data_IF_693789862049
#
_entry.id   IF_693789862049
#
_cell.length_a   1.000
_cell.length_b   1.000
_cell.length_c   1.000
_cell.angle_alpha   90.00
_cell.angle_beta   90.00
_cell.angle_gamma   90.00
#
_symmetry.space_group_name_H-M   'P 1'
#
loop_
_entity.id
_entity.type
_entity.pdbx_description
1 polymer ?
#
# COMPACT_ATOMS: atom_id res chain seq x y z
N UNK A 1 -13.11 -22.72 -11.34
CA UNK A 1 -11.82 -21.98 -10.32
C UNK A 1 -13.07 -21.83 -8.77
N UNK A 2 -12.39 -22.11 -8.28
CA UNK A 2 -12.90 -21.95 -6.99
C UNK A 2 -13.16 -20.74 -6.38
N UNK A 3 -14.67 -20.31 -5.46
CA UNK A 3 -14.50 -19.26 -5.14
C UNK A 3 -14.30 -18.96 -3.92
N UNK A 4 -13.72 -17.31 -3.79
CA UNK A 4 -12.79 -16.93 -3.07
C UNK A 4 -13.89 -16.23 -1.73
N UNK A 5 -14.23 -16.49 -1.18
CA UNK A 5 -14.90 -15.55 -0.21
C UNK A 5 -14.19 -14.98 1.37
N UNK A 6 -14.11 -13.93 1.21
CA UNK A 6 -13.49 -12.78 2.18
C UNK A 6 -14.54 -12.40 2.73
N UNK A 7 -13.91 -12.83 4.42
CA UNK A 7 -14.88 -12.04 5.73
C UNK A 7 -13.72 -11.18 6.01
N UNK A 8 -14.57 -9.64 6.48
CA UNK A 8 -13.15 -9.08 7.14
C UNK A 8 -13.97 -8.42 8.55
N UNK A 9 -13.37 -9.05 10.08
CA UNK A 9 -13.91 -8.30 10.75
C UNK A 9 -13.13 -7.06 11.35
N UNK A 10 -13.35 -6.03 11.59
CA UNK A 10 -13.24 -4.79 12.01
C UNK A 10 -14.15 -4.41 13.19
N UNK A 11 -13.16 -2.61 13.33
CA UNK A 11 -14.33 -2.27 14.44
C UNK A 11 -14.08 -0.39 13.71
N UNK A 12 -15.19 0.02 14.24
CA UNK A 12 -15.12 1.57 13.49
C UNK A 12 -14.32 2.64 14.02
N UNK A 13 -13.62 2.07 15.35
CA UNK A 13 -12.71 2.46 15.64
C UNK A 13 -10.65 2.70 15.39
N UNK A 14 -11.29 1.67 13.98
CA UNK A 14 -9.65 0.65 13.41
C UNK A 14 -9.26 1.93 12.77
N UNK A 15 -8.03 2.32 13.02
CA UNK A 15 -7.65 2.98 11.67
C UNK A 15 -6.79 2.22 10.53
N UNK A 16 -6.44 1.25 11.18
CA UNK A 16 -5.45 0.01 9.80
C UNK A 16 -6.69 -0.42 8.99
N UNK A 17 -8.37 -0.51 9.57
CA UNK A 17 -9.14 -1.27 9.15
C UNK A 17 -9.92 -0.75 7.35
N UNK A 18 -9.73 0.10 7.23
CA UNK A 18 -10.19 1.13 6.13
C UNK A 18 -9.23 0.13 4.90
N UNK A 19 -8.47 0.24 4.90
CA UNK A 19 -7.06 -0.19 3.67
C UNK A 19 -7.38 -1.60 3.02
N UNK A 20 -7.31 -2.11 4.06
CA UNK A 20 -7.69 -3.73 4.12
C UNK A 20 -9.16 -3.91 3.58
N UNK A 21 -10.44 -3.11 4.07
CA UNK A 21 -11.76 -3.67 3.77
C UNK A 21 -11.58 -3.16 2.07
N UNK A 22 -10.92 -1.78 1.87
CA UNK A 22 -10.73 -1.26 0.47
C UNK A 22 -10.24 -1.99 -0.49
N UNK A 23 -9.06 -2.70 0.25
CA UNK A 23 -8.38 -4.08 -1.10
C UNK A 23 -9.52 -4.97 -1.21
N UNK A 24 -10.26 -5.48 -0.27
CA UNK A 24 -10.71 -6.86 -0.39
C UNK A 24 -11.60 -6.46 -1.26
N UNK A 25 -12.56 -5.24 -0.99
CA UNK A 25 -13.40 -5.18 -2.31
C UNK A 25 -13.29 -4.74 -3.71
N UNK A 26 -11.76 -4.23 -4.01
CA UNK A 26 -11.27 -4.46 -5.02
C UNK A 26 -10.72 -5.69 -5.41
N UNK A 27 -10.73 -6.83 -4.61
CA UNK A 27 -10.40 -7.96 -5.06
C UNK A 27 -12.22 -8.74 -5.68
N UNK A 28 -13.02 -8.19 -4.94
CA UNK A 28 -14.46 -8.53 -5.75
C UNK A 28 -15.17 -8.08 -6.91
N UNK A 29 -14.24 -6.59 -6.98
CA UNK A 29 -15.05 -5.84 -7.86
C UNK A 29 -14.31 -6.25 -9.41
N UNK A 30 -12.96 -7.02 -9.07
CA UNK A 30 -11.94 -7.07 -10.05
C UNK A 30 -12.31 -8.66 -11.03
N UNK A 31 -12.55 -9.46 -9.77
CA UNK A 31 -12.50 -10.75 -9.88
C UNK A 31 -14.30 -11.42 -9.57
N UNK A 32 -15.25 -11.88 -10.25
CA UNK A 32 -16.70 -12.38 -10.59
C UNK A 32 -16.74 -13.20 -9.23
N UNK A 33 -15.51 -14.16 -9.32
CA UNK A 33 -15.19 -15.39 -8.24
C UNK A 33 -15.04 -15.40 -7.05
N UNK A 34 -14.76 -13.67 -6.48
CA UNK A 34 -14.16 -13.25 -4.94
C UNK A 34 -15.64 -12.56 -4.67
N UNK A 35 -15.81 -12.64 -3.61
CA UNK A 35 -16.92 -11.61 -2.59
C UNK A 35 -16.18 -11.71 -1.41
N UNK A 36 -16.26 -10.01 -0.89
CA UNK A 36 -15.99 -9.72 0.21
C UNK A 36 -17.32 -9.06 1.10
N UNK A 37 -17.08 -9.73 2.59
CA UNK A 37 -17.69 -9.16 3.44
C UNK A 37 -17.48 -8.37 4.21
N UNK A 38 -17.31 -7.29 4.96
CA UNK A 38 -17.10 -6.58 6.27
C UNK A 38 -18.01 -6.64 7.65
N UNK A 39 -17.98 -6.95 8.84
CA UNK A 39 -18.13 -7.50 9.70
C UNK A 39 -17.57 -6.63 10.82
N UNK A 40 -18.38 -5.47 11.25
CA UNK A 40 -18.01 -5.17 12.42
C UNK A 40 -18.24 -5.58 14.05
N UNK A 41 -17.44 -5.89 14.43
CA UNK A 41 -17.09 -6.46 15.60
C UNK A 41 -18.05 -6.10 16.75
N UNK A 42 -18.25 -4.80 16.84
CA UNK A 42 -19.01 -4.04 18.05
C UNK A 42 -20.35 -4.68 17.53
N UNK A 43 -21.03 -5.00 16.50
CA UNK A 43 -22.41 -4.95 16.27
C UNK A 43 -22.84 -6.52 16.49
N UNK A 44 -21.47 -7.73 15.69
CA UNK A 44 -21.76 -8.98 16.08
C UNK A 44 -20.51 -9.64 17.27
N UNK A 45 -20.98 -9.34 18.33
CA UNK A 45 -19.86 -10.05 19.39
C UNK A 45 -19.64 -11.27 19.71
N UNK A 46 -20.73 -12.38 19.11
CA UNK A 46 -20.51 -13.59 19.04
C UNK A 46 -20.01 -14.03 18.66
N UNK A 47 -19.63 -13.17 17.39
CA UNK A 47 -19.08 -13.88 16.34
C UNK A 47 -17.14 -14.12 16.60
N UNK A 48 -17.15 -12.68 17.10
CA UNK A 48 -15.93 -12.67 17.92
C UNK A 48 -15.38 -13.49 18.72
N UNK A 49 -16.69 -13.73 19.36
CA UNK A 49 -16.42 -14.40 20.51
C UNK A 49 -15.89 -16.35 19.92
N UNK A 50 -16.95 -16.57 18.89
CA UNK A 50 -16.63 -18.15 17.94
C UNK A 50 -15.44 -18.21 17.65
N UNK A 51 -15.15 -16.90 16.75
CA UNK A 51 -13.92 -16.93 16.07
C UNK A 51 -12.65 -16.74 16.95
N UNK A 52 -12.82 -16.59 18.09
CA UNK A 52 -11.52 -16.29 18.94
C UNK A 52 -10.89 -15.17 18.17
N UNK A 53 -11.34 -13.95 17.44
CA UNK A 53 -10.27 -12.34 17.21
C UNK A 53 -10.34 -12.25 18.56
N UNK A 54 -8.58 -11.91 18.60
CA UNK A 54 -8.13 -11.29 19.54
C UNK A 54 -7.58 -9.75 18.64
N UNK A 55 -7.75 -9.07 17.68
CA UNK A 55 -7.81 -8.05 17.06
C UNK A 55 -8.10 -8.10 15.72
N UNK A 56 -8.12 -6.54 15.50
CA UNK A 56 -8.96 -6.22 13.96
C UNK A 56 -7.70 -5.20 13.29
N UNK A 57 -7.53 -5.20 12.15
CA UNK A 57 -8.47 -6.06 11.18
C UNK A 57 -8.28 -7.82 11.00
N UNK A 58 -9.11 -8.56 11.16
CA UNK A 58 -8.96 -9.99 11.16
C UNK A 58 -9.30 -10.12 9.81
N UNK A 59 -9.22 -11.01 9.06
CA UNK A 59 -9.13 -11.48 6.87
C UNK A 59 -9.61 -13.12 7.14
N UNK A 60 -10.54 -13.68 6.83
CA UNK A 60 -10.57 -14.74 6.71
C UNK A 60 -11.17 -15.06 5.39
N UNK A 61 -10.84 -16.40 4.62
CA UNK A 61 -11.09 -16.26 3.76
C UNK A 61 -11.67 -18.23 3.52
N UNK A 62 -12.78 -17.91 3.05
CA UNK A 62 -13.80 -19.44 3.22
C UNK A 62 -13.81 -20.26 4.75
N UNK A 63 -13.56 -19.13 5.25
CA UNK A 63 -13.98 -19.55 7.09
C UNK A 63 -12.69 -19.75 7.64
N UNK A 64 -11.24 -19.89 6.84
CA UNK A 64 -10.19 -20.26 7.81
C UNK A 64 -9.51 -18.72 7.92
N UNK A 65 -8.27 -18.92 8.89
CA UNK A 65 -7.44 -17.43 8.99
C UNK A 65 -6.95 -17.14 7.63
N UNK A 66 -7.22 -16.35 7.26
CA UNK A 66 -6.11 -15.54 5.99
C UNK A 66 -5.28 -14.64 6.33
N UNK A 67 -5.14 -13.74 7.53
CA UNK A 67 -4.33 -12.62 7.85
C UNK A 67 -5.04 -11.72 9.13
N UNK A 68 -4.14 -11.30 9.91
CA UNK A 68 -4.29 -10.29 11.03
C UNK A 68 -3.71 -9.05 11.05
N UNK A 69 -3.95 -7.78 11.50
CA UNK A 69 -3.32 -6.83 11.89
C UNK A 69 -3.77 -6.03 10.60
N UNK A 70 -2.92 -5.42 10.20
CA UNK A 70 -2.59 -3.92 9.06
C UNK A 70 -1.17 -4.93 8.01
N UNK A 71 -2.67 -4.83 6.86
CA UNK A 71 -2.52 -5.55 5.42
C UNK A 71 -2.28 -4.21 4.40
N UNK A 72 -0.85 -4.09 3.79
CA UNK A 72 -1.31 -3.77 2.11
C UNK A 72 -1.71 -4.60 1.30
N UNK A 73 -2.12 -4.12 0.38
CA UNK A 73 -2.90 -4.67 -1.09
C UNK A 73 -1.65 -5.82 -1.45
N UNK A 74 -0.71 -5.55 -1.13
CA UNK A 74 0.19 -6.21 -1.86
C UNK A 74 0.86 -7.60 -1.49
N UNK A 75 0.68 -7.42 0.27
CA UNK A 75 1.00 -8.64 1.28
C UNK A 75 -0.19 -8.96 1.44
N UNK A 76 -1.54 -8.96 0.94
CA UNK A 76 -2.62 -9.76 0.73
C UNK A 76 -2.58 -10.65 -0.44
N UNK A 77 -1.88 -10.10 -1.89
CA UNK A 77 -2.07 -10.64 -2.71
C UNK A 77 -0.57 -11.63 -2.76
N UNK A 78 0.50 -11.26 -1.90
CA UNK A 78 1.37 -12.37 -2.16
C UNK A 78 1.13 -13.67 -1.47
N UNK A 79 0.12 -13.41 -0.01
CA UNK A 79 -0.76 -14.07 0.51
C UNK A 79 -1.91 -15.58 -0.21
N UNK A 80 -2.36 -14.85 -0.70
CA UNK A 80 -3.40 -15.40 -2.10
C UNK A 80 -2.53 -16.12 -2.70
N UNK A 81 -1.64 -15.81 -3.42
CA UNK A 81 -0.66 -16.56 -4.31
C UNK A 81 0.19 -17.61 -3.80
N UNK A 82 0.66 -17.38 -2.36
CA UNK A 82 1.00 -18.12 -1.32
C UNK A 82 0.24 -19.59 -0.99
N UNK A 83 -0.91 -19.31 -0.77
CA UNK A 83 -2.25 -20.14 -0.75
C UNK A 83 -2.56 -20.61 -2.56
N UNK A 84 -2.77 -20.12 -2.99
CA UNK A 84 -3.88 -20.49 -4.42
C UNK A 84 -2.65 -20.02 -5.76
N UNK A 85 -1.15 -21.17 -5.67
CA UNK A 85 -0.18 -20.66 -6.97
C UNK A 85 -0.55 -20.81 -7.93
N UNK A 86 -1.74 -21.35 -8.60
CA UNK A 86 -2.64 -21.15 -9.33
C UNK A 86 -3.29 -19.81 -10.34
N UNK A 87 -3.12 -18.88 -8.97
CA UNK A 87 -3.34 -17.74 -9.42
C UNK A 87 -2.18 -16.73 -9.77
N UNK A 88 -1.31 -17.41 -9.81
CA UNK A 88 0.28 -16.56 -10.24
C UNK A 88 0.58 -17.01 -11.77
N UNK A 89 -0.35 -18.10 -12.40
CA UNK A 89 0.14 -18.68 -14.12
C UNK A 89 -0.91 -17.78 -14.82
N UNK A 90 -1.34 -16.79 -14.24
CA UNK A 90 -1.88 -15.89 -14.78
C UNK A 90 -0.48 -14.54 -15.65
N UNK A 91 0.41 -15.23 -16.22
CA UNK A 91 1.10 -14.11 -17.23
C UNK A 91 0.06 -12.49 -17.58
N UNK A 92 0.80 -11.75 -16.73
CA UNK A 92 0.21 -10.45 -17.30
C UNK A 92 0.38 -10.60 -18.60
N UNK A 93 -0.99 -10.60 -19.23
CA UNK A 93 -1.38 -10.33 -20.47
C UNK A 93 -0.98 -8.52 -21.11
N UNK A 94 -0.43 -7.65 -19.82
CA UNK A 94 -0.45 -6.55 -20.32
C UNK A 94 1.01 -6.49 -21.20
N UNK A 95 0.68 -5.68 -23.12
CA UNK A 95 2.16 -5.26 -23.22
C UNK A 95 3.16 -4.74 -22.64
N UNK A 96 3.98 -5.48 -22.76
CA UNK A 96 5.59 -4.91 -21.88
C UNK A 96 5.84 -3.34 -22.17
N UNK A 97 6.41 -2.64 -21.44
CA UNK A 97 6.23 -1.43 -21.36
C UNK A 97 7.41 -1.05 -21.93
N UNK A 98 7.32 0.29 -23.32
CA UNK A 98 8.83 0.64 -23.82
C UNK A 98 9.73 0.67 -22.85
N UNK A 99 11.05 1.18 -23.27
CA UNK A 99 12.20 1.44 -22.10
C UNK A 99 12.03 2.84 -21.76
N UNK A 100 11.57 3.04 -20.80
CA UNK A 100 11.24 4.13 -20.26
C UNK A 100 12.77 5.08 -19.75
N UNK A 101 12.62 6.39 -19.74
CA UNK A 101 13.54 7.46 -19.35
C UNK A 101 13.93 7.10 -18.30
N UNK A 102 12.84 7.13 -17.55
CA UNK A 102 13.06 7.39 -15.88
C UNK A 102 12.01 6.53 -15.33
N UNK A 103 12.73 5.42 -14.57
CA UNK A 103 11.59 4.88 -13.53
C UNK A 103 12.28 5.21 -12.00
N UNK A 104 11.03 5.26 -11.47
CA UNK A 104 10.75 6.29 -10.09
C UNK A 104 10.44 4.85 -9.10
N UNK A 105 11.23 4.75 -8.10
CA UNK A 105 10.94 3.85 -7.38
C UNK A 105 10.40 4.25 -5.74
N UNK A 106 9.19 4.06 -5.55
CA UNK A 106 8.26 4.97 -4.69
C UNK A 106 6.97 5.98 -4.91
N UNK A 107 6.52 5.82 -4.35
CA UNK A 107 4.93 6.86 -4.42
C UNK A 107 4.52 8.06 -3.77
N UNK A 108 6.24 8.07 -2.63
CA UNK A 108 5.38 9.18 -1.86
C UNK A 108 5.87 10.25 -2.46
N UNK A 109 5.23 11.80 -1.47
CA UNK A 109 5.58 13.24 -2.11
C UNK A 109 6.89 13.09 -2.69
N UNK A 110 8.18 12.73 -2.72
CA UNK A 110 9.24 13.12 -3.24
C UNK A 110 9.40 12.18 -4.70
N UNK A 111 8.75 10.99 -4.95
CA UNK A 111 8.50 10.41 -5.54
C UNK A 111 7.57 10.85 -6.80
N UNK A 112 6.33 11.45 -5.98
CA UNK A 112 5.73 12.44 -6.87
C UNK A 112 6.23 13.42 -8.11
N UNK A 113 7.06 14.02 -7.19
CA UNK A 113 7.62 15.43 -7.24
C UNK A 113 8.35 14.83 -8.91
N UNK A 114 9.28 14.12 -8.66
CA UNK A 114 10.39 13.27 -9.27
C UNK A 114 9.50 13.34 -10.84
N UNK A 115 8.34 12.22 -10.84
CA UNK A 115 7.92 12.13 -11.96
C UNK A 115 6.73 13.29 -12.51
N UNK A 116 6.65 13.96 -12.15
CA UNK A 116 6.32 15.23 -12.43
C UNK A 116 7.54 16.14 -12.91
N UNK A 117 8.05 16.15 -12.58
CA UNK A 117 9.26 17.05 -13.00
C UNK A 117 9.60 16.40 -14.48
N UNK A 118 10.00 15.43 -14.45
CA UNK A 118 10.05 13.96 -15.47
C UNK A 118 9.44 13.96 -16.32
N UNK A 119 7.83 13.94 -16.01
CA UNK A 119 7.38 14.00 -17.32
C UNK A 119 7.21 15.75 -17.89
N UNK A 120 7.29 16.82 -17.05
CA UNK A 120 7.04 17.97 -17.56
C UNK A 120 8.56 18.12 -18.49
N UNK A 121 9.14 17.72 -18.80
CA UNK A 121 10.56 17.30 -19.50
C UNK A 121 10.37 16.45 -20.62
N UNK A 122 9.26 16.32 -20.60
CA UNK A 122 8.68 15.17 -22.22
C UNK A 122 9.41 13.48 -22.00
N UNK A 123 9.60 13.16 -20.63
CA UNK A 123 10.61 11.69 -20.62
C UNK A 123 9.07 11.13 -20.49
N UNK A 124 9.16 9.88 -20.73
CA UNK A 124 9.01 8.54 -20.33
C UNK A 124 8.81 7.80 -18.93
N UNK A 125 7.82 8.44 -18.00
CA UNK A 125 8.41 7.92 -16.81
C UNK A 125 7.11 6.92 -16.49
N UNK A 126 7.98 5.64 -15.31
CA UNK A 126 7.25 5.10 -14.44
C UNK A 126 6.87 5.16 -13.63
N UNK A 127 6.28 5.03 -12.39
CA UNK A 127 6.60 5.29 -10.65
C UNK A 127 6.03 3.92 -10.52
N UNK A 128 6.67 3.45 -9.40
CA UNK A 128 6.49 1.78 -8.87
C UNK A 128 6.34 2.07 -7.59
N UNK A 129 5.61 1.57 -6.49
CA UNK A 129 5.26 1.95 -5.19
C UNK A 129 4.42 0.79 -4.61
N UNK A 130 4.45 0.44 -3.66
CA UNK A 130 3.24 0.06 -2.68
C UNK A 130 2.18 0.38 -2.56
N UNK A 131 1.97 1.78 -2.53
CA UNK A 131 1.11 2.98 -2.44
C UNK A 131 1.05 3.77 -3.40
N UNK A 132 0.16 4.77 -3.66
CA UNK A 132 0.43 6.18 -3.97
C UNK A 132 0.24 7.03 -2.66
N UNK A 133 1.22 8.19 -2.64
CA UNK A 133 1.30 9.05 -1.58
C UNK A 133 2.01 8.63 -0.21
N UNK A 134 2.51 7.11 -0.09
CA UNK A 134 3.47 6.79 0.65
C UNK A 134 3.11 6.84 2.39
N UNK A 135 3.95 7.00 3.11
CA UNK A 135 4.28 6.95 4.95
C UNK A 135 3.35 8.08 4.57
N UNK A 136 3.32 9.24 3.95
CA UNK A 136 2.73 10.43 4.41
C UNK A 136 1.01 10.75 4.58
N UNK A 137 0.45 9.53 4.37
CA UNK A 137 -0.98 9.14 4.05
C UNK A 137 -1.79 8.87 5.06
N UNK A 138 -0.68 8.42 6.43
CA UNK A 138 -0.78 7.99 7.56
C UNK A 138 -0.78 8.78 8.77
N UNK A 139 -0.40 10.25 8.27
CA UNK A 139 -0.37 11.39 9.32
C UNK A 139 -1.49 12.07 9.29
N UNK A 140 -2.17 12.44 10.49
CA UNK A 140 -3.55 13.04 10.63
C UNK A 140 -3.75 14.37 10.42
N UNK A 141 -2.14 15.19 11.02
CA UNK A 141 -2.48 16.67 10.36
C UNK A 141 -0.66 16.97 10.30
N UNK A 142 -0.55 17.54 9.03
CA UNK A 142 0.47 18.66 8.72
C UNK A 142 0.15 19.91 8.69
N UNK A 143 0.97 20.80 9.21
CA UNK A 143 1.46 22.30 9.58
C UNK A 143 2.86 22.69 9.27
N UNK A 144 3.73 21.49 8.62
CA UNK A 144 4.70 22.10 8.19
C UNK A 144 5.59 22.13 6.94
N UNK A 145 4.28 21.97 5.71
CA UNK A 145 4.77 22.07 4.37
C UNK A 145 4.36 23.63 3.65
N UNK A 146 5.41 24.02 3.57
CA UNK A 146 5.31 25.70 3.33
C UNK A 146 4.12 25.55 2.21
N UNK A 147 3.92 26.85 2.23
CA UNK A 147 2.56 27.46 1.20
C UNK A 147 0.79 26.68 2.00
N UNK A 148 1.00 25.47 2.66
CA UNK A 148 -0.30 24.65 3.18
C UNK A 148 -0.32 24.80 4.57
N UNK A 149 -1.28 25.52 5.34
CA UNK A 149 -1.22 26.07 6.43
C UNK A 149 -2.10 24.73 7.22
N UNK A 150 -3.01 23.93 7.00
CA UNK A 150 -3.15 22.68 8.25
C UNK A 150 -3.46 21.70 6.41
N UNK A 151 -3.33 20.58 6.56
CA UNK A 151 -3.58 19.42 5.83
C UNK A 151 -4.02 17.97 6.49
N UNK A 152 -4.32 17.20 5.94
CA UNK A 152 -4.14 15.59 6.43
C UNK A 152 -3.35 15.23 5.52
N UNK A 153 -2.61 14.07 5.84
CA UNK A 153 -2.26 12.98 4.65
C UNK A 153 -2.57 12.69 3.60
N UNK A 154 -4.20 12.34 3.84
CA UNK A 154 -5.10 11.43 3.14
C UNK A 154 -5.23 12.75 1.95
N UNK A 155 -5.83 14.05 2.16
CA UNK A 155 -5.73 14.77 1.49
C UNK A 155 -4.86 15.40 0.84
N UNK A 156 -3.23 15.92 1.40
CA UNK A 156 -2.55 16.07 0.41
C UNK A 156 -1.79 14.83 -0.36
N UNK A 157 -1.90 14.14 -0.18
CA UNK A 157 -1.75 12.46 -0.93
C UNK A 157 -2.77 12.33 -2.22
N UNK A 158 -3.92 12.90 -2.06
CA UNK A 158 -4.77 12.93 -3.19
C UNK A 158 -4.76 13.95 -4.01
N UNK A 159 -4.10 15.23 -3.06
CA UNK A 159 -3.66 16.15 -4.00
C UNK A 159 -2.35 15.95 -5.08
N UNK A 160 -1.57 15.49 -4.33
CA UNK A 160 0.07 14.73 -5.08
C UNK A 160 -0.48 13.78 -6.05
N UNK A 161 -1.28 13.10 -6.01
CA UNK A 161 -2.05 12.12 -7.30
C UNK A 161 -2.53 12.63 -8.01
N UNK A 162 -4.08 13.59 -7.96
CA UNK A 162 -4.54 14.65 -9.00
C UNK A 162 -3.57 14.99 -9.55
N UNK A 163 -2.22 16.23 -9.26
CA UNK A 163 -1.24 16.76 -10.03
C UNK A 163 -0.54 16.05 -11.03
N UNK A 164 0.06 14.36 -10.53
CA UNK A 164 0.54 13.78 -11.16
C UNK A 164 -0.17 13.11 -12.36
N UNK A 165 -1.44 13.21 -12.54
CA UNK A 165 -2.56 12.48 -13.38
C UNK A 165 -2.81 13.77 -14.40
N UNK A 166 -2.39 14.74 -14.36
CA UNK A 166 -2.13 15.86 -15.05
C UNK A 166 -1.24 15.56 -16.13
N UNK A 167 -0.06 14.42 -16.05
CA UNK A 167 0.53 14.36 -17.01
C UNK A 167 0.92 12.72 -17.29
N UNK A 168 1.33 12.48 -18.31
CA UNK A 168 1.53 10.84 -18.68
C UNK A 168 1.98 10.21 -18.41
N UNK A 169 1.87 9.64 -16.92
CA UNK A 169 2.89 9.10 -16.17
C UNK A 169 2.63 7.50 -15.77
N UNK A 170 3.20 6.28 -16.07
CA UNK A 170 2.42 5.24 -16.09
C UNK A 170 2.82 5.17 -14.54
N UNK A 171 1.87 4.25 -13.65
CA UNK A 171 1.96 4.05 -12.26
C UNK A 171 2.06 2.67 -11.93
N UNK A 172 2.67 1.67 -11.31
CA UNK A 172 2.52 0.39 -10.41
C UNK A 172 2.49 0.56 -9.28
N UNK A 173 0.90 0.47 -8.84
CA UNK A 173 1.12 0.62 -7.53
C UNK A 173 0.51 -0.61 -7.58
N UNK A 174 0.91 -1.33 -5.82
CA UNK A 174 0.91 -2.39 -5.43
C UNK A 174 1.81 -3.43 -5.66
N UNK A 175 3.17 -2.52 -5.99
CA UNK A 175 4.15 -3.65 -7.08
C UNK A 175 5.59 -3.32 -5.97
N UNK A 176 6.58 -4.45 -6.04
CA UNK A 176 7.79 -4.09 -5.29
C UNK A 176 9.02 -4.26 -6.21
N UNK A 177 9.86 -3.95 -6.08
CA UNK A 177 11.27 -4.17 -6.74
C UNK A 177 12.24 -5.45 -5.86
N UNK A 178 12.35 -5.80 -6.95
CA UNK A 178 13.27 -7.23 -6.29
C UNK A 178 14.51 -7.09 -6.36
N UNK A 179 15.00 -6.62 -7.61
CA UNK A 179 16.22 -6.81 -8.39
C UNK A 179 16.54 -6.04 -9.26
N UNK A 180 17.61 -5.33 -9.43
CA UNK A 180 17.81 -4.39 -10.18
C UNK A 180 19.50 -4.43 -10.77
N UNK A 181 19.21 -4.68 -11.86
CA UNK A 181 20.33 -5.38 -12.93
C UNK A 181 21.15 -3.78 -13.64
N UNK A 182 22.14 -3.43 -13.42
CA UNK A 182 22.55 -2.33 -14.02
C UNK A 182 23.92 -3.00 -15.25
N UNK A 183 23.01 -2.49 -16.43
CA UNK A 183 23.83 -2.46 -17.62
C UNK A 183 24.27 -1.19 -18.28
N UNK A 184 25.33 -1.22 -18.95
CA UNK A 184 25.79 0.46 -18.76
C UNK A 184 24.77 1.24 -19.68
N UNK A 185 23.85 0.83 -20.23
CA UNK A 185 23.00 1.69 -21.33
C UNK A 185 21.93 1.85 -20.61
N UNK A 186 21.16 0.52 -20.38
CA UNK A 186 19.90 0.56 -19.61
C UNK A 186 20.20 -0.25 -18.40
N UNK A 187 19.19 -0.12 -17.07
CA UNK A 187 18.66 -0.88 -16.08
C UNK A 187 17.51 -1.86 -16.49
N UNK A 188 17.62 -2.70 -15.65
CA UNK A 188 16.22 -4.17 -15.95
C UNK A 188 16.22 -4.27 -14.71
N UNK A 189 14.75 -4.19 -14.24
CA UNK A 189 13.87 -3.45 -12.72
C UNK A 189 13.22 -4.84 -13.23
N UNK A 190 13.67 -5.88 -11.88
CA UNK A 190 12.37 -6.85 -11.52
C UNK A 190 11.60 -6.78 -10.79
N UNK A 191 10.07 -6.71 -10.66
CA UNK A 191 8.71 -6.66 -10.05
C UNK A 191 8.76 -7.62 -9.39
N UNK A 192 8.21 -7.95 -8.14
CA UNK A 192 7.65 -8.84 -7.28
C UNK A 192 6.37 -9.69 -8.13
N UNK A 193 5.85 -9.45 -8.99
CA UNK A 193 4.59 -9.86 -9.90
C UNK A 193 5.57 -10.72 -10.70
N UNK A 194 7.01 -10.43 -10.99
CA UNK A 194 7.91 -11.26 -12.48
C UNK A 194 7.91 -10.45 -13.67
N UNK A 195 7.37 -8.99 -13.92
CA UNK A 195 6.93 -8.53 -14.43
C UNK A 195 8.92 -7.73 -14.96
N UNK A 196 9.18 -7.00 -15.91
CA UNK A 196 10.37 -6.35 -15.82
C UNK A 196 10.28 -5.66 -16.67
N UNK A 197 10.94 -4.54 -16.49
CA UNK A 197 11.04 -2.87 -17.32
C UNK A 197 12.33 -2.69 -17.15
N UNK A 198 12.40 -2.04 -18.53
CA UNK A 198 13.79 -1.94 -18.78
C UNK A 198 14.06 -0.21 -18.55
N UNK A 199 14.69 0.57 -18.04
CA UNK A 199 14.69 2.19 -18.11
C UNK A 199 16.02 2.57 -18.19
N UNK A 200 16.50 3.87 -18.39
CA UNK A 200 17.32 4.65 -18.64
C UNK A 200 18.38 5.13 -17.39
N UNK A 201 17.20 5.84 -16.67
CA UNK A 201 17.68 5.96 -15.19
C UNK A 201 16.49 5.85 -14.08
N UNK A 202 16.78 5.59 -12.83
CA UNK A 202 16.35 5.36 -12.03
C UNK A 202 16.49 6.35 -10.59
N UNK A 203 15.18 6.54 -10.25
CA UNK A 203 15.21 7.77 -9.10
C UNK A 203 14.43 6.92 -7.70
N UNK A 204 15.40 6.38 -6.82
CA UNK A 204 15.04 5.72 -5.58
C UNK A 204 14.54 6.51 -4.65
N UNK A 205 13.14 6.42 -4.15
CA UNK A 205 12.58 7.88 -3.58
C UNK A 205 11.51 7.05 -2.82
N UNK A 206 12.05 5.60 -1.97
CA UNK A 206 11.55 4.44 -0.48
C UNK A 206 10.95 5.58 0.24
N UNK A 207 12.00 6.58 0.73
CA UNK A 207 11.32 6.77 1.94
C UNK A 207 12.04 6.29 3.14
N UNK A 208 11.49 6.32 4.48
CA UNK A 208 12.22 5.74 5.25
C UNK A 208 10.90 4.75 5.88
N UNK A 209 11.43 3.89 7.13
CA UNK A 209 10.53 2.67 7.97
C UNK A 209 11.14 2.96 9.08
N UNK A 210 10.04 3.30 10.13
CA UNK A 210 10.09 3.17 11.78
C UNK A 210 10.66 1.84 12.05
N UNK A 211 11.86 1.83 12.50
CA UNK A 211 12.33 0.72 13.30
C UNK A 211 11.74 0.47 14.60
N UNK A 212 11.07 -1.21 14.10
CA UNK A 212 10.70 -1.16 15.30
C UNK A 212 11.36 -2.13 16.50
N UNK A 213 10.81 -1.90 17.71
CA UNK A 213 12.12 -2.38 19.31
C UNK A 213 11.42 -3.75 19.34
N UNK A 214 10.61 -4.56 18.51
CA UNK A 214 9.71 -6.14 18.62
C UNK A 214 9.71 -6.97 19.30
N UNK A 215 9.28 -5.46 20.89
CA UNK A 215 9.00 -5.89 22.25
C UNK A 215 7.30 -6.20 21.70
N UNK A 216 6.90 -7.24 23.03
CA UNK A 216 5.67 -7.24 23.16
C UNK A 216 4.85 -6.29 23.57
N UNK A 217 3.80 -6.08 23.03
CA UNK A 217 2.98 -4.66 23.10
C UNK A 217 3.09 -3.86 22.68
N UNK A 218 4.18 -3.55 21.80
CA UNK A 218 4.51 -2.42 20.86
C UNK A 218 3.49 -1.99 19.96
N UNK A 219 2.93 -3.63 19.03
CA UNK A 219 2.03 -3.30 18.14
C UNK A 219 1.03 -2.93 18.53
N UNK A 220 0.12 -3.62 19.59
CA UNK A 220 -1.09 -3.16 20.05
C UNK A 220 -1.18 -1.93 20.35
N UNK A 221 0.36 -1.26 21.14
CA UNK A 221 -0.11 0.10 21.59
C UNK A 221 0.25 1.58 20.73
N UNK A 222 0.61 0.85 19.22
CA UNK A 222 0.74 2.05 18.52
C UNK A 222 -0.60 2.97 18.41
N UNK A 223 -0.04 4.34 18.71
CA UNK A 223 -0.94 4.78 18.60
C UNK A 223 -1.76 5.37 20.49
N UNK A 224 -1.55 4.24 20.95
CA UNK A 224 -2.57 4.28 22.46
C UNK A 224 -0.73 4.06 22.91
N UNK A 225 -0.29 4.83 23.09
CA UNK A 225 1.22 5.09 24.35
C UNK A 225 2.37 4.54 23.34
N UNK A 226 2.22 3.74 22.55
CA UNK A 226 3.70 4.08 21.41
C UNK A 226 3.67 4.60 20.31
N UNK A 227 4.63 5.43 20.05
CA UNK A 227 4.77 6.41 19.03
C UNK A 227 5.80 6.19 18.21
N UNK A 228 6.20 6.68 17.10
CA UNK A 228 7.37 6.09 16.66
C UNK A 228 8.25 7.47 15.87
N UNK A 229 7.20 8.79 15.62
CA UNK A 229 7.32 10.25 15.29
C UNK A 229 7.63 10.98 16.70
N UNK A 230 8.05 11.72 17.41
CA UNK A 230 8.14 12.47 18.38
C UNK A 230 7.59 13.77 17.39
N UNK A 231 7.50 14.40 16.85
CA UNK A 231 7.11 15.28 16.49
C UNK A 231 5.90 15.42 15.40
N UNK A 232 5.44 14.15 15.23
CA UNK A 232 3.57 14.13 14.68
C UNK A 232 3.26 13.61 15.52
N UNK A 233 3.49 12.74 16.92
CA UNK A 233 2.55 12.49 17.22
C UNK A 233 2.76 13.28 19.23
N UNK A 234 3.61 13.64 19.05
CA UNK A 234 4.19 14.09 20.85
C UNK A 234 3.16 14.92 21.47
N UNK A 235 2.89 15.90 20.49
CA UNK A 235 1.47 16.80 21.03
C UNK A 235 0.43 15.94 21.21
N UNK A 236 -0.23 14.95 20.97
CA UNK A 236 -0.90 13.93 21.68
C UNK A 236 -0.67 13.31 23.06
N UNK A 237 0.64 13.37 23.48
CA UNK A 237 1.15 12.81 24.26
C UNK A 237 1.29 13.84 25.66
N UNK A 238 1.05 15.04 25.47
CA UNK A 238 1.02 16.19 26.76
C UNK A 238 0.18 15.96 27.85
N UNK A 239 0.63 15.58 29.00
CA UNK A 239 -0.18 15.12 30.10
C UNK A 239 -0.09 16.83 30.54
#
# INVERSE_FOLDING_TARGET
SETLHFEVFISLSCHNCPDVVQALNQFATLNPNISSEMIDGGLYPALIEERNIQGVPSVYLNGEIFANGNMDTAKLIEKLIAREPTIADVTSTEPQLPVQDVLIIGGGPAGISAAIYSARKGLKVTVIADRIGGQVKDTMDIENLISVIKTTGPELSNALLAHMNEYEVTTKEHFRVDKIINDDETKTVHLSSGEIIETRSIIIATGAQWRELGVPGEKENIGNGVAYCPHCDGPFFKG
#
